data_IF_348684772306
#
_entry.id   IF_348684772306
#
_cell.length_a   1.000
_cell.length_b   1.000
_cell.length_c   1.000
_cell.angle_alpha   90.00
_cell.angle_beta   90.00
_cell.angle_gamma   90.00
#
_symmetry.space_group_name_H-M   'P 1'
#
loop_
_entity.id
_entity.type
_entity.pdbx_description
1 polymer ?
#
# COMPACT_ATOMS: atom_id res chain seq x y z
N UNK A 1 50.39 25.19 61.29
CA UNK A 1 49.31 23.96 61.92
C UNK A 1 48.39 24.42 62.85
N UNK A 2 47.43 24.84 61.85
CA UNK A 2 46.18 25.58 62.42
C UNK A 2 45.25 25.88 61.24
N UNK A 3 44.71 25.05 60.78
CA UNK A 3 43.44 24.85 59.79
C UNK A 3 42.82 23.97 59.94
N UNK A 4 42.55 22.86 60.76
CA UNK A 4 41.94 21.73 60.64
C UNK A 4 40.66 21.37 61.73
N UNK A 5 39.93 22.95 62.13
CA UNK A 5 38.97 22.75 62.93
C UNK A 5 37.64 23.28 62.40
N UNK A 6 37.96 23.95 61.40
CA UNK A 6 36.56 24.89 61.00
C UNK A 6 35.73 23.92 60.06
N UNK A 7 36.08 22.17 59.86
CA UNK A 7 34.68 21.80 59.03
C UNK A 7 33.96 21.41 59.96
N UNK A 8 33.85 20.80 60.87
CA UNK A 8 33.10 19.77 61.96
C UNK A 8 31.76 20.51 62.40
N UNK A 9 31.00 21.66 61.76
CA UNK A 9 30.16 22.19 62.44
C UNK A 9 28.80 22.10 61.55
N UNK A 10 29.00 21.70 60.32
CA UNK A 10 27.36 21.80 59.37
C UNK A 10 26.69 20.88 58.99
N UNK A 11 26.61 20.08 60.05
CA UNK A 11 25.63 18.54 59.64
C UNK A 11 24.63 18.80 60.71
N UNK A 12 24.21 19.90 60.71
CA UNK A 12 22.66 19.62 60.88
C UNK A 12 21.79 18.76 60.69
N UNK A 13 21.22 17.67 60.79
CA UNK A 13 20.38 16.90 59.86
C UNK A 13 19.10 17.97 59.96
N UNK A 14 19.21 18.27 58.61
CA UNK A 14 17.78 18.58 57.95
C UNK A 14 16.73 17.98 58.19
N UNK A 15 15.96 18.26 59.57
CA UNK A 15 14.71 18.09 59.69
C UNK A 15 13.48 17.93 58.79
N UNK A 16 12.83 16.61 58.40
CA UNK A 16 11.88 16.00 57.53
C UNK A 16 10.90 17.03 57.22
N UNK A 17 10.88 18.36 58.81
CA UNK A 17 9.41 18.85 58.65
C UNK A 17 10.10 20.16 57.50
N UNK A 18 10.99 20.62 58.14
CA UNK A 18 12.02 21.72 56.80
C UNK A 18 11.99 21.40 55.37
N UNK A 19 12.32 20.35 55.31
CA UNK A 19 12.12 19.59 53.82
C UNK A 19 10.93 19.70 53.28
N UNK A 20 9.64 19.72 53.95
CA UNK A 20 8.40 19.55 53.29
C UNK A 20 8.14 21.18 53.27
N UNK A 21 8.76 21.87 54.37
CA UNK A 21 7.99 23.67 54.13
C UNK A 21 8.56 23.80 53.02
N UNK A 22 9.92 23.18 52.98
CA UNK A 22 10.77 24.11 51.60
C UNK A 22 10.28 23.61 50.28
N UNK A 23 9.73 22.11 50.37
CA UNK A 23 8.70 21.75 48.82
C UNK A 23 7.34 22.53 49.17
N UNK A 24 6.40 22.42 50.00
CA UNK A 24 5.52 23.34 49.88
C UNK A 24 5.88 24.53 49.44
N UNK A 25 6.55 25.34 50.18
CA UNK A 25 7.29 27.08 49.48
C UNK A 25 7.23 26.39 48.07
N UNK A 26 8.15 25.86 47.95
CA UNK A 26 8.42 25.50 45.88
C UNK A 26 7.42 25.45 45.21
N UNK A 27 6.12 24.70 45.62
CA UNK A 27 5.22 24.47 44.90
C UNK A 27 4.11 25.84 44.66
N UNK A 28 4.49 26.81 45.93
CA UNK A 28 3.29 28.03 45.90
C UNK A 28 3.90 29.20 45.73
N UNK A 29 5.24 29.59 45.02
CA UNK A 29 6.16 30.20 44.30
C UNK A 29 5.06 30.58 42.71
N UNK A 30 3.97 31.28 43.32
CA UNK A 30 3.23 31.75 41.69
C UNK A 30 4.10 31.40 40.48
N UNK A 31 3.66 30.35 40.05
CA UNK A 31 3.29 29.71 38.80
C UNK A 31 3.16 31.23 37.87
N UNK A 32 4.04 32.40 37.90
CA UNK A 32 3.27 33.42 36.82
C UNK A 32 3.06 33.04 35.60
N UNK A 33 1.95 33.75 35.10
CA UNK A 33 1.00 33.30 34.12
C UNK A 33 2.08 33.03 32.54
N UNK A 34 3.08 33.48 32.61
CA UNK A 34 4.03 33.18 31.05
C UNK A 34 4.78 32.10 31.45
N UNK A 35 5.57 31.44 32.95
CA UNK A 35 5.93 30.06 33.15
C UNK A 35 5.04 28.83 32.22
N UNK A 36 3.87 29.24 32.89
CA UNK A 36 2.80 28.10 31.97
C UNK A 36 3.13 27.67 30.19
N UNK A 37 3.15 29.06 30.15
CA UNK A 37 3.16 29.03 28.49
C UNK A 37 4.12 28.94 28.21
N UNK A 38 5.05 28.90 28.61
CA UNK A 38 6.99 28.09 28.08
C UNK A 38 6.18 26.30 28.57
N UNK A 39 5.81 25.96 29.12
CA UNK A 39 5.24 24.67 29.67
C UNK A 39 5.02 24.00 28.27
N UNK A 40 3.57 24.43 28.25
CA UNK A 40 2.87 24.46 27.14
C UNK A 40 3.57 24.51 25.73
N UNK A 41 3.66 25.36 25.67
CA UNK A 41 4.61 25.78 24.36
C UNK A 41 6.33 24.44 23.95
N UNK A 42 6.66 24.06 25.41
CA UNK A 42 7.75 23.00 25.22
C UNK A 42 6.90 21.38 25.06
N UNK A 43 5.48 21.16 25.49
CA UNK A 43 4.92 20.22 25.28
C UNK A 43 4.10 19.97 24.11
N UNK A 44 3.81 20.85 23.31
CA UNK A 44 2.86 21.06 21.88
C UNK A 44 4.18 20.81 21.21
N UNK A 45 5.71 21.13 21.10
CA UNK A 45 6.76 21.14 20.47
C UNK A 45 6.98 19.53 20.83
N UNK A 46 7.29 19.13 22.06
CA UNK A 46 7.58 18.02 21.80
C UNK A 46 6.36 16.76 21.34
N UNK A 47 5.31 17.22 21.00
CA UNK A 47 3.88 16.30 20.69
C UNK A 47 4.42 16.16 19.10
N UNK A 48 4.92 17.34 18.52
CA UNK A 48 4.89 17.94 16.81
C UNK A 48 5.95 16.81 16.76
N UNK A 49 7.18 16.93 17.28
CA UNK A 49 8.53 16.17 17.69
C UNK A 49 7.92 15.02 17.34
N UNK A 50 7.41 14.16 18.11
CA UNK A 50 6.73 12.74 18.51
C UNK A 50 5.55 12.60 17.13
N UNK A 51 4.58 13.04 17.03
CA UNK A 51 4.33 12.86 15.83
C UNK A 51 5.01 13.01 14.02
N UNK A 52 6.08 13.84 14.02
CA UNK A 52 6.88 13.93 13.23
C UNK A 52 7.64 12.47 12.51
N UNK A 53 8.16 12.45 14.02
CA UNK A 53 9.12 11.09 14.36
C UNK A 53 8.19 9.86 14.03
N UNK A 54 7.01 9.67 14.50
CA UNK A 54 6.06 8.80 13.99
C UNK A 54 5.67 8.53 12.52
N UNK A 55 5.56 9.99 11.82
CA UNK A 55 5.23 10.05 10.54
C UNK A 55 6.44 8.99 9.79
N UNK A 56 7.91 9.98 9.52
CA UNK A 56 8.68 9.37 9.43
C UNK A 56 9.27 8.04 9.43
N UNK A 57 8.64 7.28 10.66
CA UNK A 57 8.74 5.79 11.42
C UNK A 57 7.79 4.84 10.27
N UNK A 58 6.52 5.57 10.41
CA UNK A 58 5.64 5.41 9.15
C UNK A 58 5.61 5.49 7.81
N UNK A 59 5.96 6.34 7.37
CA UNK A 59 6.92 6.32 6.27
C UNK A 59 8.12 5.32 5.88
N UNK A 60 8.84 5.38 6.48
CA UNK A 60 9.96 3.93 6.56
C UNK A 60 9.21 2.79 6.56
N UNK A 61 7.97 2.64 7.11
CA UNK A 61 7.23 1.19 7.52
C UNK A 61 6.44 1.40 5.91
N UNK A 62 5.80 2.28 5.64
CA UNK A 62 5.33 1.49 4.27
C UNK A 62 6.12 0.82 3.23
N UNK A 63 5.73 -0.54 3.01
CA UNK A 63 6.52 -1.34 2.53
C UNK A 63 6.97 -0.66 1.28
N UNK A 64 8.10 -0.36 1.40
CA UNK A 64 9.12 -0.44 -0.10
C UNK A 64 8.54 -1.26 -1.18
N UNK A 65 7.76 -0.27 -2.12
CA UNK A 65 7.18 -1.33 -3.24
C UNK A 65 8.65 -2.49 -3.45
N UNK A 66 7.86 -3.50 -3.58
CA UNK A 66 8.73 -4.68 -4.12
C UNK A 66 9.34 -4.66 -5.23
N UNK A 67 10.80 -4.19 -5.16
CA UNK A 67 11.19 -4.51 -6.62
C UNK A 67 10.08 -4.83 -7.81
N UNK A 68 10.20 -4.68 -8.70
CA UNK A 68 9.32 -4.67 -10.02
C UNK A 68 9.68 -6.21 -10.72
N UNK A 69 10.20 -7.20 -9.51
CA UNK A 69 9.89 -8.55 -9.94
C UNK A 69 9.35 -7.99 -12.05
N UNK A 70 9.79 -8.76 -12.74
CA UNK A 70 8.88 -8.95 -14.42
C UNK A 70 8.49 -9.67 -14.40
N UNK A 71 6.91 -10.58 -13.25
CA UNK A 71 6.87 -11.75 -13.21
C UNK A 71 6.16 -12.51 -14.80
N UNK A 72 6.17 -11.45 -15.22
CA UNK A 72 6.20 -11.66 -16.94
C UNK A 72 7.04 -11.75 -17.43
N UNK A 73 8.20 -11.66 -17.54
CA UNK A 73 9.14 -12.17 -18.34
C UNK A 73 9.71 -13.30 -17.07
N UNK A 74 9.41 -14.21 -15.76
CA UNK A 74 10.05 -15.31 -15.32
C UNK A 74 8.68 -15.83 -16.10
N UNK A 75 7.54 -15.79 -16.53
CA UNK A 75 6.55 -16.48 -16.60
C UNK A 75 6.86 -16.84 -18.17
N UNK A 76 7.20 -15.58 -19.56
CA UNK A 76 7.50 -16.09 -20.88
C UNK A 76 8.79 -17.15 -20.29
N UNK A 77 9.96 -17.04 -19.48
CA UNK A 77 10.66 -17.98 -19.61
C UNK A 77 10.31 -19.15 -19.29
N UNK A 78 9.60 -19.48 -18.20
CA UNK A 78 8.93 -20.80 -17.54
C UNK A 78 8.33 -21.69 -18.86
N UNK A 79 7.75 -20.97 -19.58
CA UNK A 79 6.51 -20.96 -20.61
C UNK A 79 7.60 -21.22 -21.69
N UNK A 80 8.31 -21.11 -21.86
CA UNK A 80 9.24 -21.35 -23.59
C UNK A 80 8.95 -20.57 -24.44
N UNK A 81 8.27 -18.76 -23.92
CA UNK A 81 7.68 -18.06 -25.28
C UNK A 81 8.96 -17.54 -25.83
N UNK A 82 8.23 -17.58 -27.33
CA UNK A 82 9.81 -16.84 -28.19
C UNK A 82 9.53 -15.37 -27.60
N UNK A 83 10.74 -14.71 -28.55
CA UNK A 83 11.34 -13.23 -28.15
C UNK A 83 9.68 -12.21 -28.95
N UNK A 84 9.47 -12.74 -30.09
CA UNK A 84 8.34 -12.20 -31.00
C UNK A 84 6.93 -12.27 -29.64
N UNK A 85 6.38 -13.55 -29.22
CA UNK A 85 5.25 -13.60 -28.34
C UNK A 85 5.42 -12.65 -27.22
N UNK A 86 7.22 -13.02 -26.13
CA UNK A 86 7.06 -11.86 -25.39
C UNK A 86 6.73 -10.54 -25.55
N UNK A 87 7.41 -9.63 -26.64
CA UNK A 87 7.20 -8.64 -27.10
C UNK A 87 5.65 -8.30 -27.39
N UNK A 88 5.03 -8.73 -28.19
CA UNK A 88 3.34 -9.28 -28.30
C UNK A 88 2.54 -8.63 -26.71
N UNK A 89 3.12 -9.68 -26.01
CA UNK A 89 2.37 -9.79 -24.06
C UNK A 89 2.65 -8.45 -23.58
N UNK A 90 4.30 -8.11 -23.80
CA UNK A 90 4.53 -6.92 -23.18
C UNK A 90 3.75 -5.54 -23.62
N UNK A 91 3.37 -5.33 -25.14
CA UNK A 91 2.42 -4.33 -25.83
C UNK A 91 1.44 -4.33 -25.30
N UNK A 92 0.56 -5.51 -25.08
CA UNK A 92 -0.35 -5.58 -24.71
C UNK A 92 -1.05 -5.06 -23.01
N UNK A 93 0.57 -5.75 -22.28
CA UNK A 93 0.07 -5.26 -21.21
C UNK A 93 0.24 -3.54 -20.92
N UNK A 94 1.28 -3.05 -21.75
CA UNK A 94 1.21 -1.45 -21.73
C UNK A 94 0.31 -1.02 -22.00
N UNK A 95 -0.21 -0.99 -23.17
CA UNK A 95 -1.48 -0.81 -23.84
C UNK A 95 -2.84 -0.68 -22.76
N UNK A 96 -2.70 -2.12 -22.42
CA UNK A 96 -4.38 -2.17 -21.37
C UNK A 96 -3.85 -1.72 -19.66
N UNK A 97 -2.83 -1.12 -19.53
CA UNK A 97 -2.26 -0.39 -18.37
C UNK A 97 -2.66 -1.65 -17.06
N UNK A 98 -1.89 -2.47 -17.39
CA UNK A 98 -2.57 -3.66 -16.47
C UNK A 98 -1.67 -3.57 -14.72
N UNK A 99 -2.29 -3.52 -14.02
CA UNK A 99 -1.51 -3.18 -12.63
C UNK A 99 -0.33 -4.78 -12.42
N UNK A 100 -0.49 -5.75 -12.71
CA UNK A 100 -0.21 -6.94 -13.10
C UNK A 100 0.18 -7.49 -14.69
N UNK A 101 1.12 -7.51 -14.79
CA UNK A 101 1.63 -7.94 -16.47
C UNK A 101 0.84 -9.63 -16.05
N UNK A 102 1.08 -9.95 -15.25
CA UNK A 102 1.84 -11.97 -15.28
C UNK A 102 -0.33 -12.09 -14.82
N UNK A 103 -0.74 -11.56 -14.93
CA UNK A 103 -2.14 -12.12 -14.51
C UNK A 103 -2.89 -12.25 -15.63
N UNK A 104 -2.58 -12.30 -17.02
CA UNK A 104 -3.34 -11.91 -17.85
C UNK A 104 -2.58 -13.49 -18.75
N UNK A 105 -1.76 -14.01 -18.06
CA UNK A 105 -1.49 -15.41 -18.80
C UNK A 105 -2.12 -16.46 -17.86
N UNK A 106 -2.80 -16.54 -16.36
CA UNK A 106 -3.40 -17.61 -15.89
C UNK A 106 -4.71 -18.05 -16.48
N UNK A 107 -5.19 -17.37 -17.08
CA UNK A 107 -6.27 -17.65 -17.96
C UNK A 107 -6.57 -17.19 -19.69
N UNK A 108 -7.57 -17.71 -20.28
CA UNK A 108 -8.00 -17.44 -21.72
C UNK A 108 -8.80 -16.45 -21.39
N UNK A 109 -9.25 -16.33 -20.23
CA UNK A 109 -10.16 -15.27 -20.38
C UNK A 109 -9.97 -14.12 -19.61
N UNK A 110 -8.72 -14.23 -18.75
CA UNK A 110 -7.96 -12.62 -18.37
C UNK A 110 -6.81 -12.34 -19.63
N UNK A 111 -6.71 -13.02 -20.57
CA UNK A 111 -6.04 -12.56 -21.74
C UNK A 111 -6.84 -11.98 -22.64
N UNK A 112 -7.94 -12.15 -22.62
CA UNK A 112 -8.70 -11.30 -23.31
C UNK A 112 -9.52 -10.52 -23.07
N UNK A 113 -9.55 -10.58 -21.34
CA UNK A 113 -10.03 -9.17 -20.70
C UNK A 113 -8.46 -8.33 -21.17
N UNK A 114 -7.46 -8.63 -21.03
CA UNK A 114 -6.29 -7.66 -21.44
C UNK A 114 -6.24 -6.66 -22.65
N UNK A 115 -6.70 -7.91 -24.02
CA UNK A 115 -7.11 -7.77 -25.28
C UNK A 115 -8.26 -6.62 -25.39
N UNK A 116 -9.75 -6.28 -24.74
CA UNK A 116 -10.59 -5.32 -24.50
C UNK A 116 -10.21 -4.07 -23.98
N UNK A 117 -8.91 -4.51 -22.88
CA UNK A 117 -9.01 -3.25 -22.51
C UNK A 117 -8.22 -2.88 -23.02
N UNK A 118 -6.93 -2.89 -23.79
CA UNK A 118 -6.03 -2.55 -24.28
C UNK A 118 -6.57 -1.61 -26.05
N UNK A 119 -8.17 -1.86 -25.66
CA UNK A 119 -9.15 -1.14 -27.01
C UNK A 119 -8.02 -1.72 -28.65
N UNK A 120 -8.29 -3.05 -29.06
CA UNK A 120 -7.42 -3.90 -29.68
C UNK A 120 -8.79 -4.71 -30.19
N UNK A 121 -9.43 -3.11 -30.60
CA UNK A 121 -11.16 -3.54 -31.38
C UNK A 121 -11.20 -4.05 -32.69
N UNK A 122 -10.45 -4.14 -33.32
CA UNK A 122 -9.91 -4.22 -34.94
C UNK A 122 -10.22 -6.25 -34.81
N UNK A 123 -11.21 -6.99 -35.41
CA UNK A 123 -11.19 -8.15 -35.67
C UNK A 123 -10.01 -8.48 -36.85
N UNK A 124 -8.98 -7.97 -36.95
CA UNK A 124 -8.06 -7.89 -37.93
C UNK A 124 -6.37 -7.84 -38.17
N UNK A 125 -6.61 -6.73 -36.93
CA UNK A 125 -5.08 -6.35 -36.30
C UNK A 125 -3.88 -7.56 -36.24
N UNK A 126 -2.67 -7.71 -36.95
CA UNK A 126 -2.30 -8.54 -37.16
C UNK A 126 -1.36 -9.29 -35.80
N UNK A 127 -1.72 -8.03 -34.67
CA UNK A 127 -1.22 -8.43 -33.26
C UNK A 127 -2.63 -9.03 -32.36
N UNK A 128 -3.55 -9.04 -32.73
CA UNK A 128 -4.72 -10.11 -32.34
C UNK A 128 -4.59 -11.49 -33.00
N UNK A 129 -4.63 -11.63 -34.25
CA UNK A 129 -4.08 -12.79 -34.40
C UNK A 129 -3.14 -13.59 -33.90
N UNK A 130 -1.58 -12.83 -33.62
CA UNK A 130 -0.11 -13.31 -32.91
C UNK A 130 -1.19 -14.22 -31.45
N UNK A 131 -1.47 -13.12 -30.96
CA UNK A 131 -2.03 -13.02 -29.53
C UNK A 131 -2.91 -14.46 -29.29
N UNK A 132 -4.15 -14.53 -30.05
CA UNK A 132 -5.23 -15.94 -30.88
C UNK A 132 -4.20 -17.03 -31.00
N UNK A 133 -3.23 -17.10 -31.82
CA UNK A 133 -2.47 -18.08 -31.85
C UNK A 133 -1.71 -18.98 -30.41
N UNK A 134 -1.32 -17.17 -29.69
CA UNK A 134 -0.59 -17.81 -28.23
C UNK A 134 -1.44 -18.14 -27.29
N UNK A 135 -2.76 -17.27 -27.28
CA UNK A 135 -4.39 -18.60 -26.77
C UNK A 135 -4.19 -20.06 -26.82
N UNK A 136 -4.20 -19.77 -28.05
CA UNK A 136 -4.42 -21.58 -27.80
C UNK A 136 -2.81 -22.42 -27.90
N UNK A 137 -1.93 -21.89 -27.91
CA UNK A 137 -0.58 -22.90 -27.57
C UNK A 137 -1.05 -22.99 -25.82
N UNK A 138 -0.92 -21.80 -24.98
CA UNK A 138 -0.72 -21.75 -23.83
C UNK A 138 -2.46 -22.29 -23.23
N UNK A 139 -3.32 -22.20 -24.08
CA UNK A 139 -4.26 -22.85 -23.01
C UNK A 139 -5.39 -23.78 -23.64
N UNK A 140 -5.46 -24.29 -25.02
CA UNK A 140 -5.47 -25.36 -25.81
C UNK A 140 -6.94 -24.59 -26.77
N UNK A 141 -7.71 -23.06 -26.50
CA UNK A 141 -8.61 -22.15 -26.66
C UNK A 141 -7.91 -20.95 -27.40
N UNK A 142 -9.00 -20.98 -28.27
CA UNK A 142 -8.55 -19.19 -29.06
C UNK A 142 -9.71 -18.11 -27.86
N UNK A 143 -8.82 -16.99 -28.57
CA UNK A 143 -9.67 -16.01 -27.74
C UNK A 143 -10.84 -15.75 -27.89
N UNK A 144 -11.99 -16.22 -26.78
CA UNK A 144 -13.19 -15.75 -26.94
C UNK A 144 -13.66 -14.11 -27.06
N UNK A 145 -14.13 -14.13 -28.59
CA UNK A 145 -14.99 -12.61 -28.98
C UNK A 145 -15.81 -12.68 -27.90
N UNK A 146 -15.41 -11.76 -27.19
CA UNK A 146 -16.36 -11.51 -25.76
C UNK A 146 -17.29 -10.47 -26.17
N UNK A 147 -18.88 -11.53 -26.92
CA UNK A 147 -20.36 -11.13 -27.44
C UNK A 147 -21.09 -11.81 -26.49
N UNK A 148 -20.39 -12.28 -25.39
CA UNK A 148 -21.22 -12.66 -24.49
C UNK A 148 -21.85 -12.84 -23.31
N UNK A 149 -22.46 -11.02 -23.15
CA UNK A 149 -23.34 -11.05 -22.36
C UNK A 149 -24.84 -10.82 -22.85
N UNK A 150 -25.42 -11.61 -23.95
CA UNK A 150 -26.50 -11.49 -24.51
C UNK A 150 -27.32 -13.04 -24.61
N UNK A 151 -26.40 -13.52 -24.36
CA UNK A 151 -27.06 -15.35 -24.45
C UNK A 151 -28.16 -15.77 -23.51
N UNK A 152 -27.88 -14.77 -22.40
CA UNK A 152 -28.77 -15.18 -20.96
C UNK A 152 -30.07 -14.58 -21.09
N UNK A 153 -30.95 -13.78 -22.05
CA UNK A 153 -31.63 -12.96 -22.23
C UNK A 153 -32.87 -13.72 -23.00
N UNK A 154 -32.42 -14.77 -23.42
CA UNK A 154 -33.72 -15.66 -24.70
C UNK A 154 -34.43 -16.60 -23.96
N UNK A 155 -33.77 -17.53 -23.34
CA UNK A 155 -34.39 -18.78 -22.61
C UNK A 155 -35.35 -18.33 -21.60
N UNK A 156 -35.28 -16.58 -20.87
CA UNK A 156 -36.74 -16.81 -19.85
C UNK A 156 -38.12 -16.16 -20.61
N UNK A 157 -38.06 -15.89 -22.03
CA UNK A 157 -39.45 -15.19 -22.63
C UNK A 157 -40.39 -16.10 -23.36
N UNK A 158 -39.71 -17.26 -23.16
CA UNK A 158 -40.97 -18.47 -23.81
C UNK A 158 -41.54 -19.20 -22.73
N UNK A 159 -41.12 -19.28 -21.52
CA UNK A 159 -42.14 -19.70 -20.28
C UNK A 159 -43.34 -19.35 -19.58
N UNK A 160 -43.75 -18.06 -20.41
CA UNK A 160 -44.62 -17.26 -20.01
C UNK A 160 -45.96 -17.36 -20.96
N UNK A 161 -46.37 -18.31 -21.22
CA UNK A 161 -47.87 -18.93 -22.37
C UNK A 161 -48.55 -20.40 -22.19
N UNK A 162 -48.70 -20.69 -21.26
CA UNK A 162 -50.05 -21.14 -21.39
C UNK A 162 -50.93 -21.70 -20.12
N UNK A 163 -51.84 -20.75 -19.58
CA UNK A 163 -52.85 -21.06 -18.75
C UNK A 163 -54.01 -21.46 -19.96
N UNK A 164 -54.71 -22.79 -19.74
CA UNK A 164 -55.82 -22.62 -19.99
C UNK A 164 -56.82 -22.23 -19.15
N UNK A 165 -58.00 -21.86 -19.77
CA UNK A 165 -58.97 -21.30 -18.76
C UNK A 165 -60.35 -22.47 -18.54
#
# INVERSE_FOLDING_TARGET
MTWAWLILAQDAPLTRRQALELLRKGFHKELASNDLFIYVIGAVALIALILLLSQVIRQRQRPKPPPRRDYLLEAVKVLGLTRQERSDLLELAARARLPQPAAMLLSPANLSYALSRAAIDAPAGPLRNRLDALSRKLFGEGLTRNTGYSTFQTASRTASGNQPV
#
